data_IF_870524875754
#
_entry.id   IF_870524875754
#
_cell.length_a   1.000
_cell.length_b   1.000
_cell.length_c   1.000
_cell.angle_alpha   90.00
_cell.angle_beta   90.00
_cell.angle_gamma   90.00
#
_symmetry.space_group_name_H-M   'P 1'
#
loop_
_entity.id
_entity.type
_entity.pdbx_description
1 polymer ?
#
# COMPACT_ATOMS: atom_id res chain seq x y z
N UNK A 1 -48.68 -5.19 2.73
CA UNK A 1 -48.53 -3.86 1.71
C UNK A 1 -48.00 -2.53 2.36
N UNK A 2 -47.38 -2.45 3.86
CA UNK A 2 -46.61 -1.58 4.29
C UNK A 2 -45.17 -1.63 4.15
N UNK A 3 -44.80 -2.84 4.12
CA UNK A 3 -43.12 -2.91 3.26
C UNK A 3 -42.84 -2.49 1.87
N UNK A 4 -44.10 -3.05 0.87
CA UNK A 4 -43.64 -2.53 -0.20
C UNK A 4 -43.95 -0.92 -0.87
N UNK A 5 -44.75 0.25 0.26
CA UNK A 5 -44.78 1.16 0.68
C UNK A 5 -43.53 1.90 0.87
N UNK A 6 -42.66 1.22 1.60
CA UNK A 6 -41.14 1.23 2.61
C UNK A 6 -40.52 1.63 1.36
N UNK A 7 -40.43 0.18 0.20
CA UNK A 7 -39.63 0.26 -0.62
C UNK A 7 -39.34 1.27 -2.06
N UNK A 8 -40.87 1.37 -2.39
CA UNK A 8 -41.34 1.77 -3.72
C UNK A 8 -40.77 3.69 -3.04
N UNK A 9 -40.76 3.81 -1.77
CA UNK A 9 -40.53 5.55 -1.25
C UNK A 9 -39.14 5.72 -1.30
N UNK A 10 -38.79 4.46 -0.47
CA UNK A 10 -36.85 4.61 -0.85
C UNK A 10 -36.58 5.03 -2.21
N UNK A 11 -37.12 3.89 -3.27
CA UNK A 11 -36.55 3.95 -4.14
C UNK A 11 -36.94 5.53 -5.31
N UNK A 12 -37.49 6.10 -4.71
CA UNK A 12 -38.27 7.53 -5.55
C UNK A 12 -37.31 8.59 -4.79
N UNK A 13 -37.00 8.09 -3.77
CA UNK A 13 -36.18 9.26 -3.00
C UNK A 13 -34.94 9.18 -3.14
N UNK A 14 -34.11 8.06 -3.26
CA UNK A 14 -32.64 7.96 -4.33
C UNK A 14 -32.67 8.21 -5.42
N UNK A 15 -33.29 8.08 -6.32
CA UNK A 15 -34.17 8.88 -7.73
C UNK A 15 -33.96 10.28 -7.43
N UNK A 16 -34.05 11.21 -6.73
CA UNK A 16 -34.07 12.68 -6.63
C UNK A 16 -32.92 13.28 -5.72
N UNK A 17 -32.07 12.34 -5.40
CA UNK A 17 -30.65 12.92 -4.55
C UNK A 17 -29.42 12.74 -5.93
N UNK A 18 -29.76 12.25 -6.70
CA UNK A 18 -28.74 12.25 -8.10
C UNK A 18 -28.54 13.00 -8.60
N UNK A 19 -29.31 14.30 -8.93
CA UNK A 19 -29.59 15.51 -9.54
C UNK A 19 -28.97 16.80 -9.47
N UNK A 20 -28.29 16.85 -8.17
CA UNK A 20 -27.63 17.77 -6.75
C UNK A 20 -26.91 18.10 -6.48
N UNK A 21 -25.46 18.00 -7.26
CA UNK A 21 -24.43 18.10 -6.42
C UNK A 21 -23.36 18.32 -8.11
N UNK A 22 -23.86 18.88 -8.93
CA UNK A 22 -22.13 19.30 -9.98
C UNK A 22 -22.01 21.00 -9.49
N UNK A 23 -20.88 21.31 -8.71
CA UNK A 23 -20.23 22.56 -8.22
C UNK A 23 -18.96 22.62 -8.21
N UNK A 24 -17.99 23.00 -9.22
CA UNK A 24 -16.72 23.40 -8.83
C UNK A 24 -16.20 24.82 -8.19
N UNK A 25 -15.00 24.86 -7.60
CA UNK A 25 -14.41 25.77 -7.28
C UNK A 25 -13.80 26.06 -5.88
N UNK A 26 -12.55 25.31 -6.13
CA UNK A 26 -11.35 26.08 -5.27
C UNK A 26 -10.58 27.39 -6.01
N UNK A 27 -10.37 28.38 -5.68
CA UNK A 27 -8.46 28.38 -5.14
C UNK A 27 -7.91 28.86 -4.21
N UNK A 28 -6.83 28.35 -4.34
CA UNK A 28 -5.58 29.27 -3.80
C UNK A 28 -5.57 29.92 -2.54
N UNK A 29 -4.13 29.47 -1.80
CA UNK A 29 -3.64 30.40 -1.23
C UNK A 29 -2.01 30.40 -1.63
N UNK A 30 -1.37 30.93 -1.46
CA UNK A 30 -0.29 31.22 -2.20
C UNK A 30 0.95 31.27 -0.85
N UNK A 31 2.38 30.73 -1.39
CA UNK A 31 3.38 30.49 -0.40
C UNK A 31 3.61 32.13 0.68
N UNK A 32 4.52 31.75 1.94
CA UNK A 32 5.47 32.83 2.46
C UNK A 32 6.57 32.06 2.02
N UNK A 33 7.48 32.85 1.95
CA UNK A 33 8.98 32.55 1.41
C UNK A 33 10.12 33.39 2.20
N UNK A 34 10.72 33.25 2.89
CA UNK A 34 12.21 33.04 3.42
C UNK A 34 13.29 32.65 3.68
N UNK A 35 13.79 33.02 3.16
CA UNK A 35 15.51 32.25 2.82
C UNK A 35 16.51 33.41 3.55
N UNK A 36 17.52 33.07 4.45
CA UNK A 36 19.08 33.26 4.07
C UNK A 36 19.87 32.12 4.35
N UNK A 37 20.62 31.57 3.95
CA UNK A 37 21.90 31.92 3.46
C UNK A 37 22.64 32.37 5.12
N UNK A 38 23.70 31.97 5.36
CA UNK A 38 24.84 32.48 4.66
C UNK A 38 26.28 31.61 5.41
N UNK A 39 27.14 30.78 5.33
CA UNK A 39 28.67 30.69 5.35
C UNK A 39 28.85 29.82 6.98
N UNK A 40 29.71 28.83 7.26
CA UNK A 40 31.58 28.99 6.33
C UNK A 40 32.18 27.53 6.28
N UNK A 41 32.62 27.02 5.35
CA UNK A 41 33.72 26.24 5.94
C UNK A 41 34.95 26.16 6.12
N UNK A 42 36.08 25.87 6.62
CA UNK A 42 36.74 24.68 5.53
C UNK A 42 37.89 24.15 5.87
N UNK A 43 38.11 23.16 5.13
CA UNK A 43 39.42 22.28 5.54
C UNK A 43 39.77 21.07 6.21
N UNK A 44 40.42 19.69 6.27
CA UNK A 44 41.44 19.24 4.93
C UNK A 44 41.78 18.31 4.90
N UNK A 45 42.35 17.70 3.31
CA UNK A 45 43.05 16.80 3.26
C UNK A 45 43.21 15.03 3.89
N UNK A 46 43.23 14.49 3.16
CA UNK A 46 44.19 13.58 2.94
C UNK A 46 43.21 12.19 1.84
N UNK A 47 44.12 12.20 1.22
CA UNK A 47 44.14 10.58 0.32
C UNK A 47 45.32 9.59 0.27
N UNK A 48 46.15 8.85 -0.05
CA UNK A 48 45.37 8.01 -1.15
C UNK A 48 45.38 6.53 -0.48
N UNK A 49 45.02 4.99 -1.16
CA UNK A 49 45.31 5.00 -3.01
C UNK A 49 44.42 3.77 -2.87
N UNK A 50 44.11 3.81 -4.26
CA UNK A 50 44.43 2.94 -5.43
C UNK A 50 44.84 1.93 -5.23
N UNK A 51 44.07 1.14 -5.42
CA UNK A 51 44.86 -0.51 -6.24
C UNK A 51 43.42 -0.53 -7.09
N UNK A 52 43.70 -1.15 -8.55
CA UNK A 52 42.96 -1.35 -9.44
C UNK A 52 43.31 -2.61 -10.20
N UNK A 53 42.49 -3.12 -11.28
CA UNK A 53 42.74 -4.38 -12.16
C UNK A 53 42.24 -5.63 -11.21
N UNK A 54 41.60 -6.59 -12.16
CA UNK A 54 41.13 -6.29 -13.43
C UNK A 54 40.04 -8.29 -14.03
N UNK A 55 39.43 -8.15 -14.70
CA UNK A 55 39.50 -9.23 -15.73
C UNK A 55 37.88 -9.77 -15.31
N UNK A 56 37.79 -10.50 -17.02
CA UNK A 56 36.79 -11.10 -17.38
C UNK A 56 35.87 -12.55 -16.43
N UNK A 57 34.45 -12.77 -16.25
CA UNK A 57 33.83 -13.03 -17.99
C UNK A 57 32.24 -13.27 -18.01
N UNK A 58 32.30 -12.69 -18.64
CA UNK A 58 30.46 -13.36 -19.50
C UNK A 58 30.81 -13.85 -21.25
N UNK A 59 29.68 -14.49 -21.44
CA UNK A 59 29.23 -15.47 -20.84
C UNK A 59 29.14 -16.75 -21.35
N UNK A 60 27.59 -17.45 -21.14
CA UNK A 60 27.78 -18.80 -21.66
C UNK A 60 25.77 -18.72 -21.66
N UNK A 61 25.64 -19.10 -22.86
CA UNK A 61 23.84 -19.22 -22.81
C UNK A 61 24.13 -20.81 -22.60
N UNK A 62 23.27 -21.51 -22.13
CA UNK A 62 22.77 -22.88 -22.26
C UNK A 62 21.18 -22.66 -22.13
N UNK A 63 20.50 -23.52 -23.36
CA UNK A 63 19.79 -23.52 -23.79
C UNK A 63 18.52 -24.04 -23.05
N UNK A 64 17.07 -23.82 -23.14
CA UNK A 64 16.23 -24.10 -23.15
C UNK A 64 16.22 -25.85 -22.72
N UNK A 65 15.84 -26.00 -21.68
CA UNK A 65 14.76 -27.91 -21.71
C UNK A 65 14.24 -27.40 -20.04
N UNK A 66 12.76 -28.16 -20.30
CA UNK A 66 12.07 -28.54 -20.47
C UNK A 66 10.59 -28.73 -20.00
N UNK A 67 9.33 -28.40 -20.33
CA UNK A 67 8.52 -29.33 -20.14
C UNK A 67 7.89 -29.98 -18.62
N UNK A 68 7.41 -29.49 -17.81
CA UNK A 68 6.50 -29.85 -16.79
C UNK A 68 5.85 -28.32 -15.79
N UNK A 69 4.78 -28.21 -17.00
CA UNK A 69 4.06 -27.80 -16.27
C UNK A 69 2.97 -28.29 -14.78
N UNK A 70 3.34 -27.92 -13.51
CA UNK A 70 2.61 -28.48 -13.03
C UNK A 70 1.06 -28.12 -13.27
N UNK A 71 0.54 -29.49 -13.28
CA UNK A 71 -1.22 -29.39 -13.53
C UNK A 71 -1.37 -28.47 -12.43
N UNK A 72 -2.71 -28.04 -13.02
CA UNK A 72 -3.70 -27.22 -11.66
C UNK A 72 -4.68 -27.92 -10.89
N UNK A 73 -4.10 -28.96 -9.89
CA UNK A 73 -4.96 -29.26 -8.89
C UNK A 73 -4.73 -28.15 -8.21
N UNK A 74 -5.93 -26.92 -8.24
CA UNK A 74 -6.25 -26.41 -7.14
C UNK A 74 -6.38 -26.90 -6.00
N UNK A 75 -5.26 -27.00 -5.16
CA UNK A 75 -5.39 -26.73 -3.72
C UNK A 75 -6.29 -25.85 -3.13
N UNK A 76 -7.38 -26.11 -3.35
CA UNK A 76 -8.88 -25.19 -2.70
C UNK A 76 -8.88 -26.81 -1.67
N UNK A 77 -8.08 -26.77 -0.56
CA UNK A 77 -8.05 -26.36 0.88
C UNK A 77 -8.74 -24.87 1.37
N UNK A 78 -10.36 -25.72 1.64
CA UNK A 78 -11.05 -24.55 2.48
C UNK A 78 -10.32 -25.06 3.54
N UNK A 79 -9.02 -24.03 4.06
CA UNK A 79 -8.41 -24.07 5.27
C UNK A 79 -9.80 -23.58 5.87
N UNK A 80 -9.91 -24.48 7.34
CA UNK A 80 -10.94 -23.71 7.89
C UNK A 80 -10.81 -22.34 8.75
N UNK A 81 -11.77 -21.75 7.89
CA UNK A 81 -12.42 -20.62 8.37
C UNK A 81 -12.29 -20.30 10.23
N UNK A 82 -11.48 -20.27 10.76
CA UNK A 82 -10.74 -19.63 12.19
C UNK A 82 -11.33 -18.87 12.18
N UNK A 83 -11.87 -18.63 14.08
CA UNK A 83 -12.66 -17.18 14.51
C UNK A 83 -10.58 -16.45 14.44
N UNK A 84 -10.27 -15.54 13.89
CA UNK A 84 -9.53 -14.63 13.30
C UNK A 84 -9.10 -13.50 13.04
N UNK A 85 -8.24 -12.60 13.43
CA UNK A 85 -8.35 -11.01 12.97
C UNK A 85 -7.32 -11.17 11.99
N UNK A 86 -7.63 -9.97 11.03
CA UNK A 86 -6.89 -9.45 10.02
C UNK A 86 -5.80 -8.59 10.07
N UNK A 87 -4.27 -8.90 10.43
CA UNK A 87 -3.57 -7.76 10.05
C UNK A 87 -3.08 -7.47 8.60
N UNK A 88 -2.67 -5.86 7.91
CA UNK A 88 -2.05 -5.45 7.03
C UNK A 88 -1.38 -4.51 7.37
N UNK A 89 0.08 -5.08 6.99
CA UNK A 89 1.43 -4.21 7.05
C UNK A 89 1.82 -3.65 5.69
N UNK A 90 1.43 -2.09 5.58
CA UNK A 90 1.77 -1.33 4.68
C UNK A 90 3.00 -1.12 4.98
N UNK A 91 4.26 -1.11 3.52
CA UNK A 91 5.51 -0.16 3.76
C UNK A 91 6.11 0.76 3.81
N UNK A 92 5.23 1.91 3.26
CA UNK A 92 5.84 3.50 4.14
C UNK A 92 5.12 4.78 2.84
N UNK A 93 4.96 5.57 3.20
CA UNK A 93 4.12 6.83 2.58
C UNK A 93 4.77 7.42 1.77
N UNK A 94 6.06 7.30 1.75
CA UNK A 94 6.77 8.51 1.01
C UNK A 94 7.47 8.00 -0.17
N UNK A 95 7.70 6.59 -0.27
CA UNK A 95 8.12 5.86 -1.99
C UNK A 95 6.33 6.08 -2.76
N UNK A 96 5.20 5.76 -2.22
CA UNK A 96 4.17 5.58 -2.78
C UNK A 96 2.94 5.48 -1.88
N UNK A 97 2.25 7.01 -2.18
CA UNK A 97 1.51 7.23 -1.39
C UNK A 97 0.16 6.54 -2.04
N UNK A 98 -0.30 5.48 -2.48
CA UNK A 98 -0.91 4.73 -3.30
C UNK A 98 -1.61 3.58 -1.90
N UNK A 99 -0.54 3.11 -1.44
CA UNK A 99 -0.38 2.45 0.19
C UNK A 99 -1.68 3.06 1.14
N UNK A 100 -1.97 4.08 1.34
CA UNK A 100 -2.48 5.19 1.71
C UNK A 100 -3.55 5.69 1.37
N UNK A 101 -3.39 6.12 0.23
CA UNK A 101 -4.93 6.73 -0.24
C UNK A 101 -6.17 5.63 -1.09
N UNK A 102 -5.14 4.59 -1.58
CA UNK A 102 -6.19 3.25 -2.25
C UNK A 102 -6.02 1.85 -1.41
N UNK A 103 -4.52 1.50 -1.03
CA UNK A 103 -5.14 0.33 -0.56
C UNK A 103 -5.25 0.46 0.55
N UNK A 104 -4.96 1.01 2.18
CA UNK A 104 -5.94 1.11 3.01
C UNK A 104 -7.38 1.22 2.92
N UNK A 105 -7.89 2.47 2.11
CA UNK A 105 -9.06 2.78 2.12
C UNK A 105 -10.25 1.50 1.37
N UNK A 106 -9.55 0.85 0.46
CA UNK A 106 -10.04 -0.52 -0.54
C UNK A 106 -9.72 -2.14 0.60
N UNK A 107 -9.26 -2.31 1.39
CA UNK A 107 -8.88 -3.00 2.52
C UNK A 107 -9.86 -3.27 3.62
N UNK A 108 -10.22 -1.88 4.19
CA UNK A 108 -11.00 -0.89 5.27
C UNK A 108 -12.80 -1.32 4.42
N UNK A 109 -12.61 -0.63 3.46
CA UNK A 109 -14.60 -1.52 2.65
C UNK A 109 -14.50 -2.84 2.35
N UNK A 110 -13.84 -3.38 1.98
CA UNK A 110 -13.40 -4.69 1.70
C UNK A 110 -13.74 -5.86 3.17
N UNK A 111 -13.05 -5.09 4.14
CA UNK A 111 -13.21 -5.76 5.73
C UNK A 111 -14.28 -5.38 6.48
N UNK A 112 -14.68 -4.50 6.37
CA UNK A 112 -16.16 -4.25 7.04
C UNK A 112 -17.33 -5.11 5.97
N UNK A 113 -17.15 -4.93 5.01
CA UNK A 113 -17.83 -5.61 3.73
C UNK A 113 -18.14 -7.35 4.56
N UNK A 114 -17.16 -7.51 4.70
CA UNK A 114 -16.78 -8.82 5.02
C UNK A 114 -16.83 -8.99 7.10
N UNK A 115 -17.27 -8.00 7.32
CA UNK A 115 -17.72 -8.35 9.17
C UNK A 115 -16.63 -9.08 9.64
N UNK A 116 -15.36 -8.73 9.00
CA UNK A 116 -14.23 -9.39 10.53
C UNK A 116 -13.49 -8.64 10.82
N UNK A 117 -13.07 -8.32 11.72
CA UNK A 117 -12.38 -7.88 12.64
C UNK A 117 -10.62 -7.91 12.10
N UNK A 118 -10.17 -6.10 12.26
CA UNK A 118 -8.67 -6.20 11.46
C UNK A 118 -8.12 -5.03 12.26
N UNK A 119 -6.73 -5.19 11.55
CA UNK A 119 -5.71 -3.83 12.09
C UNK A 119 -4.86 -3.45 10.37
N UNK A 120 -4.63 -1.91 10.27
CA UNK A 120 -4.35 -1.63 9.06
C UNK A 120 -3.73 -0.60 9.57
N UNK A 121 -1.38 -1.07 10.12
CA UNK A 121 -0.44 -0.02 9.88
C UNK A 121 0.17 -0.06 9.12
N UNK A 122 1.82 1.12 9.27
CA UNK A 122 2.08 1.63 8.13
C UNK A 122 3.45 0.99 8.97
N UNK A 123 4.52 1.11 8.14
CA UNK A 123 5.95 0.95 8.93
C UNK A 123 6.95 2.36 8.67
N UNK A 124 6.44 3.06 7.81
CA UNK A 124 7.21 4.46 7.29
C UNK A 124 8.60 3.97 6.51
N UNK A 125 8.47 2.82 6.23
CA UNK A 125 10.17 2.40 5.54
C UNK A 125 10.60 1.53 6.20
N UNK A 126 10.85 1.25 7.70
CA UNK A 126 11.70 0.63 8.51
C UNK A 126 11.09 -0.51 8.52
N UNK A 127 12.08 -1.64 7.68
CA UNK A 127 11.92 -2.61 7.80
C UNK A 127 12.19 -3.84 9.45
N UNK A 128 11.98 -3.14 10.75
CA UNK A 128 12.29 -3.83 12.12
C UNK A 128 11.28 -3.31 12.38
N UNK A 129 10.16 -2.18 12.10
CA UNK A 129 8.72 -2.15 12.14
C UNK A 129 7.76 -2.52 11.86
N UNK A 130 8.27 -2.71 10.72
CA UNK A 130 6.97 -4.07 9.73
C UNK A 130 7.68 -5.30 10.40
N UNK A 131 8.70 -5.72 10.99
CA UNK A 131 9.43 -7.14 11.73
C UNK A 131 8.37 -7.19 12.65
N UNK A 132 8.08 -6.09 13.35
CA UNK A 132 7.96 -6.19 14.81
C UNK A 132 6.48 -6.01 15.13
N UNK A 133 5.43 -5.00 14.27
CA UNK A 133 4.41 -5.42 13.76
C UNK A 133 3.82 -6.63 13.43
N UNK A 134 4.56 -7.20 12.32
CA UNK A 134 4.09 -8.90 11.85
C UNK A 134 3.90 -9.42 13.40
N UNK A 135 5.37 -9.91 13.91
CA UNK A 135 5.45 -10.63 15.78
C UNK A 135 4.42 -10.16 16.23
N UNK A 136 3.89 -8.85 16.46
CA UNK A 136 2.62 -8.65 17.38
C UNK A 136 1.44 -9.00 16.99
N UNK A 137 1.66 -9.17 15.36
CA UNK A 137 0.06 -9.37 14.65
C UNK A 137 -0.08 -11.12 14.72
N UNK A 138 0.60 -11.82 14.79
CA UNK A 138 0.48 -13.00 15.18
C UNK A 138 0.70 -13.57 16.48
N UNK A 139 0.92 -12.68 17.52
CA UNK A 139 0.63 -13.27 18.87
C UNK A 139 -0.44 -12.79 19.83
N UNK A 140 -1.01 -12.26 18.95
CA UNK A 140 -2.80 -11.55 19.83
C UNK A 140 -3.84 -12.35 19.81
#
# INVERSE_FOLDING_TARGET
>A
MRNKFLTLSLITFLLLFMAACGGAATPTSAPQEEAPAEEAAPAEEAAPTEEAMAEEAAPTEEAMAEEAAPTEEAMAEEGAMGEGSIAVLLPDSASSARWENDDRRFFEEAFDAAGVEYTIVNAEGDARVQQTQAEQAITN
#
